data_IF_517639973189
#
_entry.id   IF_517639973189
#
_cell.length_a   1.000
_cell.length_b   1.000
_cell.length_c   1.000
_cell.angle_alpha   90.00
_cell.angle_beta   90.00
_cell.angle_gamma   90.00
#
_symmetry.space_group_name_H-M   'P 1'
#
loop_
_entity.id
_entity.type
_entity.pdbx_description
1 polymer ?
#
# COMPACT_ATOMS: atom_id res chain seq x y z
N UNK A 1 -12.44 -13.80 15.08
CA UNK A 1 -11.12 -14.35 13.89
C UNK A 1 -11.53 -13.27 12.96
N UNK A 2 -10.28 -12.31 12.77
CA UNK A 2 -10.35 -11.64 11.70
C UNK A 2 -9.96 -12.05 10.31
N UNK A 3 -11.11 -11.41 9.80
CA UNK A 3 -11.18 -11.55 8.42
C UNK A 3 -10.64 -10.54 7.74
N UNK A 4 -9.48 -10.55 7.48
CA UNK A 4 -8.48 -9.41 6.74
C UNK A 4 -7.42 -9.65 5.82
N UNK A 5 -7.27 -9.87 5.00
CA UNK A 5 -6.39 -9.82 3.47
C UNK A 5 -5.51 -8.68 3.40
N UNK A 6 -4.48 -9.06 3.48
CA UNK A 6 -3.36 -7.54 3.03
C UNK A 6 -2.55 -7.93 1.96
N UNK A 7 -2.75 -7.11 1.16
CA UNK A 7 -1.74 -7.21 0.05
C UNK A 7 -0.38 -6.47 0.04
N UNK A 8 0.68 -6.75 0.29
CA UNK A 8 1.75 -5.73 0.79
C UNK A 8 2.47 -5.39 -0.56
N UNK A 9 2.87 -4.12 -1.27
CA UNK A 9 3.65 -4.25 -2.56
C UNK A 9 4.47 -3.23 -2.24
N UNK A 10 6.09 -3.88 -2.06
CA UNK A 10 7.48 -2.55 -2.09
C UNK A 10 7.80 -3.42 -0.48
N UNK A 11 8.36 -2.76 0.07
CA UNK A 11 9.79 -2.76 1.15
C UNK A 11 8.41 -1.73 2.19
N UNK A 12 8.38 -2.87 3.15
CA UNK A 12 8.40 -2.69 4.75
C UNK A 12 9.46 -2.74 5.85
N UNK A 13 10.54 -3.09 5.60
CA UNK A 13 11.49 -3.58 6.41
C UNK A 13 11.98 -2.29 7.67
N UNK A 14 11.37 -1.16 6.28
CA UNK A 14 12.21 -0.03 7.23
C UNK A 14 10.74 0.83 7.88
N UNK A 15 10.51 1.55 9.68
CA UNK A 15 9.63 2.22 9.45
C UNK A 15 9.23 3.51 8.82
N UNK A 16 8.08 3.90 8.16
CA UNK A 16 7.98 4.82 7.02
C UNK A 16 7.99 5.94 8.13
N UNK A 17 8.03 7.47 7.45
CA UNK A 17 7.86 8.46 8.14
C UNK A 17 6.55 9.31 8.11
N UNK A 18 6.07 8.66 6.81
CA UNK A 18 4.46 9.78 6.90
C UNK A 18 3.80 7.92 5.96
N UNK A 19 2.29 8.28 7.01
CA UNK A 19 1.63 7.06 5.95
C UNK A 19 0.26 8.13 5.43
N UNK A 20 -0.03 7.54 4.16
CA UNK A 20 -1.75 8.17 3.49
C UNK A 20 -2.46 6.97 3.46
N UNK A 21 -3.53 7.46 4.63
CA UNK A 21 -4.60 6.30 4.89
C UNK A 21 -5.45 6.46 3.52
N UNK A 22 -6.07 5.65 2.59
CA UNK A 22 -7.13 6.19 1.86
C UNK A 22 -8.64 5.07 2.12
N UNK A 23 -9.33 5.34 1.92
CA UNK A 23 -10.61 4.00 1.91
C UNK A 23 -11.48 4.04 2.93
N UNK A 24 -12.19 3.22 3.82
CA UNK A 24 -13.59 3.34 4.36
C UNK A 24 -13.18 1.88 5.57
N UNK A 25 -12.56 2.67 6.60
CA UNK A 25 -12.22 1.24 7.43
C UNK A 25 -13.66 0.32 7.85
N UNK A 26 -14.78 0.83 7.75
CA UNK A 26 -15.78 -0.16 8.35
C UNK A 26 -16.02 -0.79 7.08
N UNK A 27 -15.68 -0.90 6.22
CA UNK A 27 -15.69 -1.94 5.08
C UNK A 27 -14.15 -3.00 5.47
N UNK A 28 -13.59 -2.71 5.74
CA UNK A 28 -12.27 -3.52 5.18
C UNK A 28 -11.66 -3.30 4.43
N UNK A 29 -12.20 -2.10 3.65
CA UNK A 29 -11.57 -1.54 2.20
C UNK A 29 -10.45 -0.53 2.68
N UNK A 30 -9.41 -0.54 2.30
CA UNK A 30 -8.29 0.21 2.49
C UNK A 30 -7.46 0.30 1.82
N UNK A 31 -6.41 1.41 1.49
CA UNK A 31 -5.05 1.62 1.08
C UNK A 31 -4.33 2.39 1.66
N UNK A 32 -3.12 1.96 2.50
CA UNK A 32 -2.05 2.51 2.82
C UNK A 32 -0.71 2.63 2.45
N UNK A 33 -0.54 3.90 1.84
CA UNK A 33 1.08 4.22 0.97
C UNK A 33 1.95 4.59 2.04
N UNK A 34 3.44 3.66 2.22
CA UNK A 34 3.91 4.22 3.22
C UNK A 34 5.47 5.13 2.51
N UNK A 35 5.90 5.93 3.47
CA UNK A 35 6.81 7.12 2.32
C UNK A 35 8.00 7.22 3.86
N UNK A 36 9.67 7.09 2.98
CA UNK A 36 10.31 7.39 3.81
C UNK A 36 10.50 8.92 3.40
N UNK A 37 10.44 9.51 3.82
CA UNK A 37 10.41 11.30 3.56
C UNK A 37 9.40 11.65 2.72
N UNK A 38 9.55 12.05 1.34
CA UNK A 38 8.84 11.90 0.21
C UNK A 38 8.94 10.76 -0.85
N UNK A 39 9.80 9.75 -0.60
CA UNK A 39 9.63 8.66 -1.59
C UNK A 39 8.88 7.55 -1.57
N UNK A 40 7.98 7.17 -1.77
CA UNK A 40 7.25 6.10 -1.86
C UNK A 40 7.93 4.35 -1.96
N UNK A 41 7.77 3.92 -0.74
CA UNK A 41 8.19 2.57 -0.48
C UNK A 41 7.16 1.55 -0.50
N UNK A 42 6.28 1.43 0.25
CA UNK A 42 5.44 0.17 -0.11
C UNK A 42 4.08 0.87 0.18
N UNK A 43 3.14 0.03 -0.87
CA UNK A 43 1.79 0.23 -0.49
C UNK A 43 1.15 -1.21 -0.08
N UNK A 44 0.17 -0.67 0.88
CA UNK A 44 -0.39 -1.97 1.46
C UNK A 44 -1.72 -1.46 0.92
N UNK A 45 -2.98 -3.18 0.45
CA UNK A 45 -3.96 -2.59 -0.30
C UNK A 45 -4.74 -4.07 1.37
N UNK A 46 -5.97 -3.27 1.58
CA UNK A 46 -6.47 -4.68 2.40
C UNK A 46 -7.99 -5.20 1.26
N UNK A 47 -7.95 -6.44 1.12
CA UNK A 47 -8.89 -7.49 0.15
C UNK A 47 -8.54 -6.86 -1.53
N UNK A 48 -7.54 -6.77 -1.47
CA UNK A 48 -7.05 -5.97 -3.26
C UNK A 48 -7.76 -7.02 -4.09
N UNK A 49 -8.11 -6.80 -4.92
CA UNK A 49 -8.47 -7.58 -6.56
C UNK A 49 -7.28 -7.35 -7.41
N UNK A 50 -7.05 -8.55 -7.91
CA UNK A 50 -5.23 -8.39 -8.98
C UNK A 50 -5.38 -6.69 -9.70
N UNK A 51 -6.32 -6.51 -10.34
CA UNK A 51 -6.64 -5.01 -10.74
C UNK A 51 -5.95 -4.04 -10.07
N UNK A 52 -6.16 -4.02 -8.47
CA UNK A 52 -5.61 -3.06 -7.90
C UNK A 52 -3.93 -3.60 -7.63
N UNK A 53 -3.90 -4.40 -7.16
CA UNK A 53 -2.70 -5.06 -6.99
C UNK A 53 -1.30 -4.52 -8.01
N UNK A 54 -1.94 -4.92 -9.06
CA UNK A 54 -1.25 -4.36 -10.45
C UNK A 54 -0.82 -3.19 -10.94
N UNK A 55 -1.99 -2.10 -10.21
CA UNK A 55 -2.08 -1.09 -10.15
C UNK A 55 -1.35 -0.05 -9.15
N UNK A 56 -0.84 -0.64 -8.26
CA UNK A 56 0.10 -0.13 -6.97
C UNK A 56 1.52 -0.82 -7.34
N UNK A 57 1.47 -2.35 -8.13
CA UNK A 57 2.69 -2.20 -8.87
C UNK A 57 3.66 -1.24 -9.26
N UNK A 58 2.63 -0.78 -10.29
CA UNK A 58 2.95 0.37 -11.82
C UNK A 58 3.34 1.14 -10.70
N UNK A 59 2.38 1.76 -9.75
CA UNK A 59 2.58 3.11 -9.03
C UNK A 59 3.74 2.99 -8.23
N UNK A 60 4.17 2.22 -7.51
CA UNK A 60 5.37 1.86 -6.43
C UNK A 60 6.77 2.06 -7.90
N UNK A 61 6.64 1.35 -8.95
CA UNK A 61 7.31 0.60 -10.21
C UNK A 61 8.02 2.91 -10.40
N UNK A 62 6.56 3.62 -10.77
CA UNK A 62 6.73 4.62 -10.99
C UNK A 62 7.92 5.50 -10.15
N UNK A 63 7.49 5.66 -8.93
CA UNK A 63 7.87 6.50 -7.95
C UNK A 63 9.00 6.29 -7.24
N UNK A 64 9.63 4.95 -7.72
CA UNK A 64 10.68 4.42 -8.16
C UNK A 64 11.91 4.63 -9.02
N UNK A 65 11.22 5.19 -10.10
CA UNK A 65 11.96 5.97 -11.52
C UNK A 65 12.76 4.77 -11.96
N UNK A 66 11.60 3.30 -12.16
CA UNK A 66 11.98 2.22 -12.66
C UNK A 66 10.82 2.05 -13.76
#
# INVERSE_FOLDING_TARGET
MFDLRLDLVGDFTIQPTRMDLTGTYAKKKFTARYYQGDRLRGILISSGTLKQIDSAKSELKRALGK
#
